data_IF_640826952115
#
_entry.id   IF_640826952115
#
_cell.length_a   1.000
_cell.length_b   1.000
_cell.length_c   1.000
_cell.angle_alpha   90.00
_cell.angle_beta   90.00
_cell.angle_gamma   90.00
#
_symmetry.space_group_name_H-M   'P 1'
#
loop_
_entity.id
_entity.type
_entity.pdbx_description
1 polymer ?
#
# COMPACT_ATOMS: atom_id res chain seq x y z
N UNK A 1 -11.72 -90.20 25.89
CA UNK A 1 -11.12 -88.94 25.25
C UNK A 1 -12.40 -88.93 24.32
N UNK A 2 -13.29 -87.91 23.53
CA UNK A 2 -13.96 -88.15 22.36
C UNK A 2 -13.12 -87.31 21.47
N UNK A 3 -13.50 -87.77 20.48
CA UNK A 3 -13.28 -86.99 19.02
C UNK A 3 -13.91 -86.28 18.38
N UNK A 4 -13.09 -85.00 18.75
CA UNK A 4 -14.14 -84.05 18.10
C UNK A 4 -13.98 -84.13 16.47
N UNK A 5 -15.68 -83.90 15.79
CA UNK A 5 -15.31 -83.93 14.51
C UNK A 5 -14.46 -83.03 13.68
N UNK A 6 -13.41 -83.41 13.15
CA UNK A 6 -12.61 -82.52 12.42
C UNK A 6 -12.79 -81.34 11.37
N UNK A 7 -14.47 -81.81 11.24
CA UNK A 7 -15.24 -81.02 9.70
C UNK A 7 -16.00 -80.03 10.84
N UNK A 8 -16.41 -79.87 11.89
CA UNK A 8 -16.55 -78.78 12.74
C UNK A 8 -15.54 -78.28 13.40
N UNK A 9 -14.46 -78.81 13.50
CA UNK A 9 -12.58 -77.76 13.36
C UNK A 9 -12.78 -77.09 12.42
N UNK A 10 -12.61 -77.27 11.47
CA UNK A 10 -12.53 -76.83 9.94
C UNK A 10 -13.63 -75.98 9.69
N UNK A 11 -14.53 -76.19 10.11
CA UNK A 11 -16.06 -74.95 9.75
C UNK A 11 -16.33 -73.28 10.33
N UNK A 12 -15.68 -74.26 11.99
CA UNK A 12 -15.55 -73.12 12.93
C UNK A 12 -14.32 -72.38 12.56
N UNK A 13 -13.05 -72.88 12.60
CA UNK A 13 -11.81 -71.54 11.85
C UNK A 13 -12.47 -70.61 10.52
N UNK A 14 -12.90 -71.76 9.57
CA UNK A 14 -13.52 -70.91 8.09
C UNK A 14 -13.56 -69.86 8.87
N UNK A 15 -15.13 -69.90 9.88
CA UNK A 15 -16.03 -68.95 10.29
C UNK A 15 -15.17 -67.96 11.30
N UNK A 16 -14.19 -68.10 11.66
CA UNK A 16 -13.61 -67.46 12.78
C UNK A 16 -12.78 -66.52 11.68
N UNK A 17 -11.97 -66.67 11.05
CA UNK A 17 -11.28 -65.94 10.34
C UNK A 17 -11.98 -65.48 9.14
N UNK A 18 -12.52 -65.63 8.27
CA UNK A 18 -13.57 -65.41 7.10
C UNK A 18 -14.22 -64.06 7.79
N UNK A 19 -15.06 -64.13 8.96
CA UNK A 19 -15.41 -62.82 9.35
C UNK A 19 -14.44 -61.80 9.82
N UNK A 20 -13.87 -61.89 10.40
CA UNK A 20 -12.93 -60.48 10.26
C UNK A 20 -11.76 -60.56 9.16
N UNK A 21 -11.85 -61.10 7.96
CA UNK A 21 -11.07 -60.69 6.98
C UNK A 21 -12.45 -59.69 5.80
N UNK A 22 -13.48 -60.00 6.38
CA UNK A 22 -14.75 -59.50 5.52
C UNK A 22 -14.97 -58.04 6.36
N UNK A 23 -14.97 -58.23 7.69
CA UNK A 23 -15.02 -56.95 7.98
C UNK A 23 -13.82 -55.90 8.15
N UNK A 24 -12.75 -56.05 7.99
CA UNK A 24 -11.71 -55.67 7.74
C UNK A 24 -11.52 -55.40 6.05
N UNK A 25 -11.70 -56.42 5.20
CA UNK A 25 -12.49 -55.66 3.64
C UNK A 25 -13.33 -54.86 3.77
N UNK A 26 -14.53 -54.85 4.65
CA UNK A 26 -15.65 -53.94 4.34
C UNK A 26 -15.01 -52.61 4.91
N UNK A 27 -14.37 -52.81 6.15
CA UNK A 27 -14.14 -51.55 6.84
C UNK A 27 -13.26 -50.48 5.71
N UNK A 28 -11.74 -50.85 5.13
CA UNK A 28 -11.01 -50.50 4.46
C UNK A 28 -11.88 -49.71 2.78
N UNK A 29 -13.05 -50.52 2.87
CA UNK A 29 -13.63 -50.14 1.61
C UNK A 29 -14.83 -48.92 1.96
N UNK A 30 -15.09 -48.84 3.15
CA UNK A 30 -16.30 -47.88 3.29
C UNK A 30 -15.42 -46.63 4.33
N UNK A 31 -14.21 -47.08 4.84
CA UNK A 31 -13.23 -45.90 5.58
C UNK A 31 -12.15 -45.70 4.81
N UNK A 32 -12.47 -45.12 3.31
CA UNK A 32 -10.87 -44.65 2.71
C UNK A 32 -10.12 -44.26 3.77
N UNK A 33 -8.89 -44.37 3.85
CA UNK A 33 -7.21 -43.47 4.59
C UNK A 33 -7.97 -42.45 4.91
N UNK A 34 -7.75 -41.94 6.24
CA UNK A 34 -7.75 -40.60 6.89
C UNK A 34 -6.39 -40.10 6.01
N UNK A 35 -6.91 -39.38 5.12
CA UNK A 35 -5.52 -38.27 4.96
C UNK A 35 -5.32 -37.06 5.60
N UNK A 36 -4.03 -37.02 6.54
CA UNK A 36 -3.88 -35.67 7.39
C UNK A 36 -3.83 -34.55 6.55
N UNK A 37 -4.83 -33.37 6.62
CA UNK A 37 -4.46 -32.50 5.49
C UNK A 37 -3.08 -31.98 5.81
N UNK A 38 -2.70 -31.35 4.41
CA UNK A 38 -0.75 -30.56 4.36
C UNK A 38 -0.66 -29.96 5.32
N UNK A 39 0.33 -29.78 5.85
CA UNK A 39 0.64 -29.08 6.97
C UNK A 39 -0.12 -27.01 6.28
N UNK A 40 -0.52 -26.52 7.31
CA UNK A 40 -0.40 -25.13 6.71
C UNK A 40 1.02 -24.73 6.12
N UNK A 41 1.08 -23.82 5.04
CA UNK A 41 2.41 -23.38 4.45
C UNK A 41 3.01 -22.26 5.56
N UNK A 42 4.44 -22.09 5.83
CA UNK A 42 4.80 -21.28 6.81
C UNK A 42 4.80 -19.70 5.63
N UNK A 43 3.88 -18.83 6.92
CA UNK A 43 4.11 -17.43 7.10
C UNK A 43 4.86 -16.28 7.17
N UNK A 44 5.13 -15.06 6.52
CA UNK A 44 5.30 -14.46 7.64
C UNK A 44 4.61 -13.14 7.22
N UNK A 45 4.63 -12.20 8.60
CA UNK A 45 3.68 -10.70 8.06
C UNK A 45 4.44 -9.86 7.86
N UNK A 46 4.13 -9.20 6.76
CA UNK A 46 4.49 -7.99 6.01
C UNK A 46 3.79 -6.43 6.40
N UNK A 47 4.69 -5.48 7.17
CA UNK A 47 3.12 -4.70 7.88
C UNK A 47 3.96 -2.92 7.17
N UNK A 48 3.58 -2.66 6.39
CA UNK A 48 3.85 -1.13 5.57
C UNK A 48 3.76 0.13 6.73
N UNK A 49 3.70 1.17 7.06
CA UNK A 49 3.51 2.05 7.30
C UNK A 49 2.65 2.92 6.61
N UNK A 50 1.52 3.43 7.02
CA UNK A 50 1.10 4.86 6.53
C UNK A 50 2.10 6.07 5.85
N UNK A 51 2.26 6.59 4.84
CA UNK A 51 3.56 7.82 4.75
C UNK A 51 4.76 7.07 4.50
N UNK A 52 4.79 5.93 4.87
CA UNK A 52 6.29 5.58 3.73
C UNK A 52 6.24 5.12 2.84
N UNK A 53 7.80 5.92 1.71
CA UNK A 53 7.64 5.96 0.55
C UNK A 53 8.33 4.53 0.43
N UNK A 54 8.72 4.24 -1.15
CA UNK A 54 9.25 3.40 -1.59
C UNK A 54 10.69 2.97 -1.12
N UNK A 55 11.46 3.88 -1.15
CA UNK A 55 12.79 3.76 -0.19
C UNK A 55 13.06 3.35 1.19
N UNK A 56 12.14 3.15 2.07
CA UNK A 56 11.43 2.65 2.88
C UNK A 56 10.69 1.25 2.97
N UNK A 57 9.70 0.99 1.98
CA UNK A 57 9.61 0.01 1.55
C UNK A 57 10.69 -0.86 1.21
N UNK A 58 11.19 -0.46 0.00
CA UNK A 58 12.24 -1.38 -0.34
C UNK A 58 13.52 -1.82 0.32
N UNK A 59 13.44 -1.13 1.46
CA UNK A 59 15.04 -1.55 2.41
C UNK A 59 13.78 -2.58 3.21
N UNK A 60 12.63 -2.44 3.66
CA UNK A 60 11.88 -3.53 4.72
C UNK A 60 12.02 -4.77 4.13
N UNK A 61 11.59 -4.70 2.78
CA UNK A 61 11.36 -5.88 2.02
C UNK A 61 12.55 -7.13 1.79
N UNK A 62 13.88 -5.87 1.61
CA UNK A 62 15.19 -6.77 1.64
C UNK A 62 15.44 -7.52 3.12
N UNK A 63 15.08 -6.75 3.60
CA UNK A 63 15.57 -7.04 5.62
C UNK A 63 14.79 -8.51 5.65
N UNK A 64 13.15 -8.36 4.86
CA UNK A 64 12.41 -9.11 5.20
C UNK A 64 12.83 -10.91 4.43
N UNK A 65 13.72 -10.39 3.39
CA UNK A 65 14.74 -11.35 2.51
C UNK A 65 13.75 -11.71 1.26
N UNK A 66 12.57 -10.92 1.09
CA UNK A 66 11.88 -10.99 0.02
C UNK A 66 12.68 -10.69 -1.47
N UNK A 67 13.73 -9.71 -1.58
CA UNK A 67 14.65 -9.20 -2.41
C UNK A 67 16.05 -9.24 -1.94
N UNK A 68 17.07 -9.16 -2.40
CA UNK A 68 18.41 -9.64 -2.09
C UNK A 68 18.61 -7.69 -1.70
N UNK A 69 18.52 -7.15 -2.78
CA UNK A 69 18.70 -5.19 -3.00
C UNK A 69 17.60 -4.96 -3.34
N UNK A 70 17.89 -3.46 -3.13
CA UNK A 70 16.68 -2.30 -3.11
C UNK A 70 16.16 -2.41 -4.83
N UNK A 71 17.21 -2.55 -5.25
CA UNK A 71 17.27 -2.34 -7.03
C UNK A 71 16.51 -3.31 -7.68
N UNK A 72 16.49 -4.82 -6.91
CA UNK A 72 15.56 -5.55 -6.95
C UNK A 72 14.10 -5.36 -7.16
N UNK A 73 13.47 -4.72 -6.21
CA UNK A 73 12.20 -3.71 -5.67
C UNK A 73 12.60 -2.76 -6.80
N UNK A 74 13.32 -1.83 -7.05
CA UNK A 74 12.82 -0.68 -7.99
C UNK A 74 12.81 -1.44 -9.38
N UNK A 75 13.50 -2.61 -9.42
CA UNK A 75 13.04 -3.00 -11.23
C UNK A 75 12.31 -3.44 -11.63
N UNK A 76 11.26 -3.31 -10.31
CA UNK A 76 9.57 -4.02 -10.70
C UNK A 76 8.79 -2.49 -10.35
N UNK A 77 9.52 -1.58 -9.50
CA UNK A 77 8.69 -0.39 -8.95
C UNK A 77 8.73 0.58 -9.80
N UNK A 78 9.79 0.76 -10.13
CA UNK A 78 10.46 2.22 -10.62
C UNK A 78 11.23 2.55 -9.63
N UNK A 79 12.10 3.65 -9.74
CA UNK A 79 13.28 4.49 -8.36
C UNK A 79 12.26 5.36 -8.25
N UNK A 80 12.55 6.11 -6.29
CA UNK A 80 11.32 7.03 -5.75
C UNK A 80 12.32 8.59 -6.64
N UNK A 81 11.55 9.24 -6.36
CA UNK A 81 11.52 10.75 -7.62
C UNK A 81 12.54 10.78 -8.53
N UNK A 82 12.12 9.69 -9.50
CA UNK A 82 13.04 9.69 -10.57
C UNK A 82 11.98 9.90 -12.00
N UNK A 83 12.42 11.23 -12.60
CA UNK A 83 11.48 11.19 -13.88
C UNK A 83 12.13 10.80 -15.09
N UNK A 84 11.03 9.64 -15.18
CA UNK A 84 11.36 8.69 -16.53
C UNK A 84 10.79 9.18 -17.70
N UNK A 85 9.96 10.82 -17.64
CA UNK A 85 9.48 10.69 -19.45
C UNK A 85 11.00 11.42 -19.70
N UNK A 86 12.30 11.28 -19.56
CA UNK A 86 13.39 11.57 -19.83
C UNK A 86 14.19 10.38 -20.57
N UNK A 87 13.49 9.69 -20.10
CA UNK A 87 13.99 8.17 -20.67
C UNK A 87 12.96 7.25 -21.09
N UNK A 88 13.81 6.75 -22.33
CA UNK A 88 12.72 5.19 -22.87
C UNK A 88 13.01 4.11 -21.69
N UNK A 89 12.37 3.74 -21.04
CA UNK A 89 11.83 2.71 -20.06
C UNK A 89 10.63 2.32 -19.72
N UNK A 90 10.19 1.25 -20.21
CA UNK A 90 9.32 0.47 -19.91
C UNK A 90 9.48 -0.85 -18.46
N UNK A 91 8.73 -0.25 -17.35
CA UNK A 91 8.43 -1.06 -16.10
C UNK A 91 7.57 -1.94 -16.58
N UNK A 92 7.77 -2.99 -15.92
CA UNK A 92 7.10 -4.42 -15.58
C UNK A 92 5.99 -3.66 -14.93
N UNK A 93 4.41 -4.06 -15.63
CA UNK A 93 3.00 -3.77 -15.19
C UNK A 93 3.10 -4.96 -14.27
N UNK A 94 2.98 -4.61 -13.18
CA UNK A 94 2.75 -5.44 -11.55
C UNK A 94 1.46 -5.66 -11.69
N UNK A 95 0.19 -4.92 -12.35
CA UNK A 95 -0.92 -5.58 -12.08
C UNK A 95 -1.95 -4.67 -12.81
N UNK A 96 -3.34 -5.40 -13.15
CA UNK A 96 -3.84 -5.10 -14.19
C UNK A 96 -5.11 -4.43 -13.38
N UNK A 97 -5.24 -3.90 -11.96
CA UNK A 97 -6.09 -3.38 -11.51
C UNK A 97 -6.55 -1.66 -11.99
N UNK A 98 -8.26 -1.30 -11.76
CA UNK A 98 -8.41 -0.36 -12.03
C UNK A 98 -7.08 1.21 -11.35
N UNK A 99 -6.65 1.03 -10.12
CA UNK A 99 -5.96 1.94 -9.91
C UNK A 99 -4.64 2.78 -10.59
N UNK A 100 -4.00 1.34 -10.83
CA UNK A 100 -2.48 1.04 -11.24
C UNK A 100 -3.55 1.59 -13.13
N UNK A 101 -4.63 1.81 -13.89
CA UNK A 101 -5.06 1.72 -14.97
C UNK A 101 -4.28 3.30 -15.77
N UNK A 102 -4.71 4.23 -14.59
CA UNK A 102 -4.18 5.76 -15.21
C UNK A 102 -3.04 5.77 -14.76
N UNK A 103 -2.30 5.19 -14.29
CA UNK A 103 -0.67 5.65 -13.71
C UNK A 103 -0.07 5.78 -15.04
N UNK A 104 0.92 7.08 -15.10
CA UNK A 104 1.55 7.36 -16.14
C UNK A 104 2.79 5.95 -16.02
N UNK A 105 3.02 5.78 -17.55
CA UNK A 105 4.16 4.71 -17.80
C UNK A 105 5.76 5.06 -17.03
N UNK A 106 5.43 6.52 -17.15
CA UNK A 106 6.80 7.00 -16.32
C UNK A 106 7.28 7.60 -15.20
N UNK A 107 6.23 7.35 -14.42
CA UNK A 107 5.99 7.00 -13.22
C UNK A 107 6.56 5.54 -11.95
N UNK A 108 7.05 5.87 -11.03
CA UNK A 108 6.82 4.68 -10.00
C UNK A 108 5.54 4.10 -10.01
N UNK A 109 5.59 3.39 -8.77
CA UNK A 109 4.75 2.69 -7.95
C UNK A 109 4.49 3.40 -6.61
N UNK A 110 5.51 4.40 -6.35
CA UNK A 110 5.03 5.22 -5.40
C UNK A 110 3.07 5.97 -5.10
N UNK A 111 3.44 5.22 -3.99
CA UNK A 111 1.77 5.79 -3.47
C UNK A 111 0.71 4.47 -3.75
N UNK A 112 0.81 3.35 -4.23
CA UNK A 112 0.63 2.40 -4.89
C UNK A 112 0.53 1.12 -4.09
N UNK A 113 1.57 0.93 -3.20
CA UNK A 113 1.51 0.20 -2.18
C UNK A 113 0.23 0.19 -0.57
N UNK A 114 -0.65 -0.45 -0.53
CA UNK A 114 -1.29 -0.18 0.59
C UNK A 114 -0.50 -0.14 2.03
N UNK A 115 -0.99 0.89 2.23
CA UNK A 115 -0.29 0.60 3.99
C UNK A 115 -0.67 -0.18 4.83
N UNK A 116 -0.97 -1.42 4.93
CA UNK A 116 -1.14 -2.90 5.79
C UNK A 116 -0.19 -3.43 6.73
N UNK A 117 -1.28 -4.60 7.51
CA UNK A 117 0.06 -5.09 7.76
C UNK A 117 -1.01 -6.83 6.70
N UNK A 118 0.05 -7.30 6.63
CA UNK A 118 -0.28 -8.59 5.51
C UNK A 118 0.12 -10.20 6.34
N UNK A 119 -0.17 -11.14 5.86
CA UNK A 119 0.15 -12.69 5.87
C UNK A 119 0.58 -12.63 4.45
N UNK A 120 1.45 -13.53 4.20
CA UNK A 120 2.12 -13.61 3.20
C UNK A 120 3.09 -14.77 3.01
N UNK A 121 3.02 -15.67 2.07
CA UNK A 121 3.79 -16.83 2.70
C UNK A 121 5.06 -16.61 2.50
N UNK A 122 6.02 -17.78 3.12
CA UNK A 122 7.58 -17.03 3.36
C UNK A 122 8.21 -17.64 2.18
N UNK A 123 7.86 -18.23 1.21
CA UNK A 123 8.08 -18.82 -0.17
C UNK A 123 7.97 -18.10 -1.53
N UNK A 124 6.80 -16.99 -0.78
CA UNK A 124 6.11 -15.68 -2.13
C UNK A 124 7.22 -15.04 -2.89
N UNK A 125 7.42 -14.75 -3.87
CA UNK A 125 8.25 -14.12 -4.53
C UNK A 125 8.06 -12.31 -4.04
N UNK A 126 9.19 -12.16 -4.80
CA UNK A 126 8.53 -10.50 -4.42
C UNK A 126 7.67 -10.28 -5.09
N UNK A 127 7.27 -10.77 -5.95
CA UNK A 127 6.34 -9.59 -7.63
C UNK A 127 4.71 -10.50 -6.61
N UNK A 128 4.76 -10.71 -5.86
CA UNK A 128 3.77 -11.92 -5.18
C UNK A 128 3.14 -11.22 -4.58
N UNK A 129 4.39 -10.52 -3.52
CA UNK A 129 4.19 -9.53 -2.32
C UNK A 129 3.65 -7.99 -2.98
N UNK A 130 4.22 -7.59 -3.72
CA UNK A 130 3.76 -6.39 -4.48
C UNK A 130 3.05 -6.34 -5.09
N UNK A 131 2.39 -7.54 -5.94
CA UNK A 131 0.76 -7.66 -6.35
C UNK A 131 -0.40 -7.66 -5.38
N UNK A 132 -0.05 -8.39 -4.09
CA UNK A 132 -0.87 -8.47 -2.72
C UNK A 132 -0.85 -6.65 -2.05
N UNK A 133 0.36 -5.84 -2.21
CA UNK A 133 0.22 -4.88 -1.78
C UNK A 133 -0.51 -3.71 -2.59
N UNK A 134 -0.52 -3.78 -3.86
CA UNK A 134 -1.08 -2.86 -5.03
C UNK A 134 -3.18 -3.83 -4.86
N UNK A 135 -3.12 -4.79 -4.89
CA UNK A 135 -4.35 -5.50 -4.93
C UNK A 135 -5.23 -5.27 -3.70
N UNK A 136 -4.39 -5.11 -2.78
CA UNK A 136 -5.48 -3.73 -1.58
C UNK A 136 -5.19 -2.54 -1.67
N UNK A 137 -4.92 -1.88 -1.91
CA UNK A 137 -4.89 -0.89 -2.71
C UNK A 137 -6.49 -0.54 -3.37
N UNK A 138 -6.59 -1.25 -4.96
CA UNK A 138 -7.69 -1.74 -5.13
C UNK A 138 -9.07 -1.63 -4.03
N UNK A 139 -8.68 -2.57 -3.79
CA UNK A 139 -9.79 -2.85 -2.71
C UNK A 139 -10.15 -1.46 -1.49
N UNK A 140 -9.07 -0.92 -1.12
CA UNK A 140 -9.48 0.45 -0.19
C UNK A 140 -10.36 1.20 -1.15
N UNK A 141 -10.44 1.63 -2.63
CA UNK A 141 -11.63 2.08 -2.74
C UNK A 141 -12.39 1.50 -3.37
N UNK A 142 -13.59 1.60 -3.18
CA UNK A 142 -15.13 1.32 -3.21
C UNK A 142 -15.88 2.04 -4.53
N UNK A 143 -16.43 1.36 -4.99
CA UNK A 143 -17.12 1.31 -6.28
C UNK A 143 -17.97 3.27 -6.01
N UNK A 144 -18.52 3.34 -5.37
CA UNK A 144 -18.53 4.82 -4.29
C UNK A 144 -17.01 5.94 -4.70
N UNK A 145 -16.77 5.67 -4.17
CA UNK A 145 -15.15 6.22 -4.01
C UNK A 145 -14.97 6.39 -5.66
N UNK A 146 -14.98 5.20 -6.66
CA UNK A 146 -14.49 5.61 -7.95
C UNK A 146 -15.52 6.81 -8.84
N UNK A 147 -16.86 6.20 -8.18
CA UNK A 147 -17.90 7.00 -8.59
C UNK A 147 -17.94 8.68 -8.39
N UNK A 148 -17.35 9.13 -7.28
CA UNK A 148 -17.02 10.46 -6.57
C UNK A 148 -15.70 11.05 -7.49
N UNK A 149 -14.51 10.40 -7.14
CA UNK A 149 -13.35 10.30 -7.93
C UNK A 149 -13.66 10.66 -9.89
N UNK A 150 -14.30 9.95 -10.44
CA UNK A 150 -14.95 10.66 -11.73
C UNK A 150 -15.64 11.79 -12.25
N UNK A 151 -16.96 11.74 -10.94
CA UNK A 151 -17.51 13.25 -10.75
C UNK A 151 -16.90 14.54 -10.66
N UNK A 152 -15.95 14.16 -9.82
CA UNK A 152 -14.96 15.20 -9.25
C UNK A 152 -13.88 15.97 -10.39
N UNK A 153 -13.51 15.11 -11.69
CA UNK A 153 -12.86 15.74 -12.60
C UNK A 153 -11.77 15.20 -12.85
N UNK A 154 -11.12 14.58 -11.26
CA UNK A 154 -9.54 14.47 -11.14
C UNK A 154 -9.33 12.47 -11.84
N UNK A 155 -8.36 12.35 -12.12
CA UNK A 155 -7.94 10.92 -11.98
C UNK A 155 -7.57 10.26 -10.85
N UNK A 156 -7.84 8.84 -11.06
CA UNK A 156 -7.50 8.53 -9.60
C UNK A 156 -5.88 8.60 -9.17
N UNK A 157 -4.75 9.11 -10.38
CA UNK A 157 -3.50 9.49 -10.24
C UNK A 157 -3.51 11.08 -9.50
N UNK A 158 -4.12 11.87 -9.68
CA UNK A 158 -4.16 13.03 -8.96
C UNK A 158 -4.57 12.29 -7.64
N UNK A 159 -5.81 11.78 -7.17
CA UNK A 159 -6.05 11.80 -6.12
C UNK A 159 -4.99 11.32 -5.31
N UNK A 160 -4.59 9.76 -6.20
CA UNK A 160 -3.40 9.58 -5.22
C UNK A 160 -2.30 10.14 -4.50
N UNK A 161 -1.85 10.75 -5.36
CA UNK A 161 -0.69 12.18 -5.68
C UNK A 161 -0.86 13.27 -4.13
N UNK A 162 -2.49 13.51 -4.37
CA UNK A 162 -3.01 14.38 -3.36
C UNK A 162 -3.38 13.90 -1.88
N UNK A 163 -3.46 12.61 -2.00
CA UNK A 163 -3.08 12.15 -0.80
C UNK A 163 -2.05 11.25 0.07
N UNK A 164 -0.58 11.26 -0.85
CA UNK A 164 0.23 11.13 -0.68
C UNK A 164 0.70 12.46 -0.02
N UNK A 165 0.66 13.64 -0.44
CA UNK A 165 0.93 15.05 0.28
C UNK A 165 0.15 15.02 1.95
N UNK A 166 -1.30 14.67 1.64
CA UNK A 166 -1.90 14.70 2.90
C UNK A 166 -1.55 14.36 3.63
N UNK A 167 -0.89 13.16 3.52
CA UNK A 167 -0.26 12.08 4.69
C UNK A 167 0.22 12.41 5.16
N UNK A 168 1.70 13.05 4.83
CA UNK A 168 3.12 13.62 4.92
C UNK A 168 2.26 15.22 5.76
N UNK A 169 1.26 15.76 5.65
CA UNK A 169 1.65 16.99 5.79
C UNK A 169 0.79 17.25 7.46
N UNK A 170 -0.24 16.31 7.11
CA UNK A 170 -0.70 16.39 8.47
C UNK A 170 -1.68 15.00 9.04
N UNK A 171 -1.60 14.94 10.22
CA UNK A 171 -2.27 13.77 10.89
C UNK A 171 -3.62 13.13 11.20
N UNK A 172 -4.85 14.50 11.29
CA UNK A 172 -5.60 13.87 11.55
C UNK A 172 -6.81 14.27 10.32
N UNK A 173 -7.93 12.99 10.77
CA UNK A 173 -8.89 12.61 9.00
C UNK A 173 -9.32 14.10 8.92
N UNK A 174 -9.91 15.31 10.22
CA UNK A 174 -10.48 16.30 10.10
C UNK A 174 -9.34 17.53 9.62
N UNK A 175 -8.02 17.51 9.58
CA UNK A 175 -7.05 18.23 8.84
C UNK A 175 -6.98 18.07 7.73
N UNK A 176 -6.85 16.63 7.39
CA UNK A 176 -6.47 15.84 6.07
C UNK A 176 -7.59 16.56 5.21
N UNK A 177 -9.02 16.34 5.36
CA UNK A 177 -10.22 17.06 4.90
C UNK A 177 -9.99 18.75 4.31
N UNK A 178 -9.61 19.46 5.57
CA UNK A 178 -9.23 21.08 5.84
C UNK A 178 -8.44 21.34 4.62
N UNK A 179 -6.93 20.70 4.59
CA UNK A 179 -5.68 21.26 3.86
C UNK A 179 -6.05 20.51 2.54
N UNK A 180 -6.79 19.22 1.95
CA UNK A 180 -7.26 19.08 0.75
C UNK A 180 -7.93 19.91 -0.08
N UNK A 181 -8.78 20.16 0.69
CA UNK A 181 -9.75 22.12 0.46
C UNK A 181 -8.98 22.57 -0.09
N UNK A 182 -7.64 23.22 0.95
CA UNK A 182 -6.69 24.48 0.77
C UNK A 182 -6.17 23.96 -0.60
N UNK A 183 -5.30 22.77 -0.59
CA UNK A 183 -4.58 22.37 -2.49
C UNK A 183 -5.35 22.38 -3.19
N UNK A 184 -6.36 21.80 -3.20
CA UNK A 184 -7.36 21.45 -4.50
C UNK A 184 -7.80 23.29 -5.01
N UNK A 185 -8.27 23.82 -4.03
CA UNK A 185 -8.39 25.25 -4.38
C UNK A 185 -6.78 26.12 -4.81
N UNK A 186 -5.81 25.66 -4.21
CA UNK A 186 -4.65 26.41 -4.90
C UNK A 186 -4.60 26.10 -6.07
N UNK A 187 -4.16 24.69 -6.61
CA UNK A 187 -4.19 23.73 -7.77
C UNK A 187 -5.29 24.59 -9.01
N UNK A 188 -6.83 24.60 -8.62
CA UNK A 188 -7.54 25.42 -9.58
C UNK A 188 -7.13 26.68 -9.86
N UNK A 189 -6.19 27.85 -9.06
CA UNK A 189 -6.26 29.13 -9.26
C UNK A 189 -4.54 28.98 -9.45
N UNK A 190 -4.14 28.10 -9.96
CA UNK A 190 -2.37 27.87 -10.31
C UNK A 190 -1.68 28.27 -9.45
N UNK A 191 -1.86 28.28 -8.32
CA UNK A 191 -0.92 28.52 -7.32
C UNK A 191 0.15 27.40 -7.37
N UNK A 192 1.36 27.87 -6.14
CA UNK A 192 1.68 26.67 -6.43
C UNK A 192 1.97 25.98 -4.58
N UNK A 193 1.94 24.75 -4.65
CA UNK A 193 1.64 24.21 -3.53
C UNK A 193 2.39 24.39 -2.27
N UNK A 194 3.47 24.03 -2.49
CA UNK A 194 4.68 24.78 -1.30
C UNK A 194 4.00 24.03 -0.08
N UNK A 195 4.93 22.70 -0.30
CA UNK A 195 4.83 21.39 0.73
C UNK A 195 5.77 21.07 1.11
N UNK A 196 6.40 21.00 2.41
CA UNK A 196 7.65 20.69 2.57
C UNK A 196 7.94 19.03 2.35
N UNK A 197 7.22 18.86 2.41
CA UNK A 197 7.48 17.02 2.15
C UNK A 197 7.49 16.55 0.88
N UNK A 198 7.23 17.18 0.08
CA UNK A 198 7.52 16.96 -1.80
C UNK A 198 9.15 17.32 -1.91
N UNK A 199 9.75 18.66 -1.01
CA UNK A 199 10.72 19.07 -1.36
C UNK A 199 12.26 17.48 -0.50
N UNK A 200 11.67 17.43 0.91
CA UNK A 200 12.22 16.41 1.80
C UNK A 200 11.92 15.01 1.13
N UNK A 201 10.83 14.61 0.11
CA UNK A 201 10.97 13.19 -0.70
C UNK A 201 12.25 13.38 -1.77
N UNK A 202 12.30 14.63 -2.60
CA UNK A 202 13.48 14.64 -3.19
C UNK A 202 14.96 14.80 -2.79
N UNK A 203 15.16 14.94 -1.89
CA UNK A 203 16.02 15.12 -1.33
C UNK A 203 16.69 13.85 -0.35
N UNK A 204 15.40 13.19 -0.51
CA UNK A 204 16.11 11.63 0.29
C UNK A 204 15.89 12.17 1.60
N UNK A 205 15.33 13.33 2.93
CA UNK A 205 15.39 13.58 4.30
C UNK A 205 14.82 12.90 5.04
N UNK A 206 14.59 12.59 6.05
CA UNK A 206 13.70 12.07 6.95
C UNK A 206 14.23 13.15 8.37
N UNK A 207 13.20 13.55 9.27
CA UNK A 207 13.28 13.79 10.43
C UNK A 207 13.43 15.34 11.17
N UNK A 208 13.49 16.38 9.65
CA UNK A 208 13.36 17.65 10.00
C UNK A 208 11.89 18.03 9.09
N UNK A 209 11.01 18.71 9.98
CA UNK A 209 9.51 19.19 9.34
C UNK A 209 9.91 20.28 8.31
N UNK A 210 11.13 21.12 8.06
CA UNK A 210 11.17 22.65 7.43
C UNK A 210 12.53 22.09 6.24
N UNK A 211 11.98 22.57 5.33
CA UNK A 211 12.86 22.71 4.51
C UNK A 211 14.14 24.21 4.44
N UNK A 212 15.52 24.22 3.87
CA UNK A 212 15.84 25.10 3.71
C UNK A 212 15.67 25.67 2.20
N UNK A 213 16.78 26.67 2.42
CA UNK A 213 15.98 27.29 0.90
C UNK A 213 16.80 26.43 -0.16
N UNK A 214 17.97 26.07 0.04
CA UNK A 214 18.61 25.74 -0.39
C UNK A 214 18.38 24.05 -1.39
N UNK A 215 17.34 24.01 -0.37
CA UNK A 215 16.40 22.38 -0.71
C UNK A 215 15.29 22.97 -1.75
N UNK A 216 14.56 23.69 -1.15
CA UNK A 216 13.70 24.61 -2.19
C UNK A 216 14.04 24.71 -3.58
N UNK A 217 15.12 25.13 -3.34
CA UNK A 217 15.66 25.51 -4.94
C UNK A 217 15.91 24.33 -6.03
N UNK A 218 15.87 22.80 -5.40
CA UNK A 218 16.29 21.34 -6.33
C UNK A 218 15.31 21.53 -7.30
N UNK A 219 16.36 20.71 -8.30
CA UNK A 219 15.56 21.04 -9.60
C UNK A 219 15.14 19.61 -10.02
N UNK A 220 13.54 19.81 -9.57
CA UNK A 220 12.74 17.80 -9.72
C UNK A 220 11.72 18.21 -9.88
N UNK A 221 10.42 17.88 -10.98
CA UNK A 221 9.43 18.00 -11.09
C UNK A 221 8.10 17.72 -9.89
N UNK A 222 8.94 16.93 -8.61
CA UNK A 222 8.33 16.95 -7.36
C UNK A 222 7.97 18.54 -6.49
N UNK A 223 8.86 19.30 -6.83
CA UNK A 223 9.53 19.95 -5.90
C UNK A 223 8.20 21.08 -6.44
N UNK A 224 7.51 21.26 -5.26
CA UNK A 224 5.96 22.23 -5.32
C UNK A 224 6.47 23.62 -5.12
N UNK A 225 7.65 23.54 -4.92
CA UNK A 225 7.81 25.60 -4.60
C UNK A 225 8.21 25.97 -6.36
N UNK A 226 9.20 25.51 -6.85
CA UNK A 226 9.40 25.54 -7.91
C UNK A 226 8.50 25.33 -9.11
N UNK A 227 7.84 24.29 -9.24
CA UNK A 227 6.70 24.28 -10.39
C UNK A 227 5.23 23.95 -9.76
N UNK A 228 4.73 25.09 -10.40
CA UNK A 228 2.74 24.98 -10.00
C UNK A 228 2.43 23.78 -10.79
N UNK A 229 1.41 23.50 -10.20
CA UNK A 229 0.42 22.17 -10.26
C UNK A 229 0.92 21.02 -9.33
N UNK A 230 0.21 19.86 -9.11
CA UNK A 230 0.42 18.41 -8.36
C UNK A 230 1.95 18.07 -8.38
N UNK A 231 3.26 17.52 -7.99
CA UNK A 231 4.09 16.95 -8.17
C UNK A 231 3.87 16.10 -9.63
N UNK A 232 5.05 15.51 -9.85
CA UNK A 232 5.06 14.38 -11.12
C UNK A 232 4.19 13.02 -10.43
N UNK A 233 4.41 13.13 -9.39
CA UNK A 233 3.47 11.81 -8.55
C UNK A 233 3.36 11.99 -6.93
N UNK A 234 2.92 10.93 -6.61
CA UNK A 234 2.57 10.46 -5.40
C UNK A 234 4.37 10.29 -4.36
N UNK A 235 4.28 10.69 -2.89
CA UNK A 235 5.49 11.19 -2.32
C UNK A 235 5.99 10.01 -1.41
N UNK A 236 4.78 9.34 -1.18
CA UNK A 236 4.75 8.50 -0.08
C UNK A 236 3.13 7.39 -0.56
N UNK A 237 3.12 6.19 0.29
CA UNK A 237 1.94 5.66 0.18
C UNK A 237 1.06 6.13 1.70
N UNK A 238 -0.30 6.81 1.01
CA UNK A 238 -1.54 7.38 1.96
C UNK A 238 -2.10 6.36 2.41
N UNK A 239 -2.70 6.31 3.48
CA UNK A 239 -3.42 5.48 4.30
C UNK A 239 -5.18 5.72 3.92
N UNK A 240 -5.97 4.85 3.66
CA UNK A 240 -7.27 5.06 2.99
C UNK A 240 -7.49 6.38 3.67
N UNK A 241 -7.94 6.95 4.91
CA UNK A 241 -7.85 8.11 5.44
C UNK A 241 -7.48 9.72 4.91
N UNK A 242 -6.16 9.22 4.09
CA UNK A 242 -5.88 10.66 3.28
C UNK A 242 -6.63 10.43 1.75
N UNK A 243 -6.75 9.20 1.45
CA UNK A 243 -7.31 8.92 -0.20
C UNK A 243 -8.85 9.56 -0.15
N UNK A 244 -9.83 9.06 1.57
CA UNK A 244 -11.17 9.52 1.33
C UNK A 244 -10.81 11.19 1.54
N UNK A 245 -9.95 11.88 2.32
CA UNK A 245 -9.62 13.11 2.33
C UNK A 245 -9.68 14.22 0.90
N UNK A 246 -8.53 13.22 0.45
CA UNK A 246 -8.37 14.14 -1.39
C UNK A 246 -9.78 13.73 -2.50
N UNK A 247 -10.42 12.83 -1.99
CA UNK A 247 -11.87 12.43 -2.44
C UNK A 247 -13.21 13.45 -2.30
N UNK A 248 -12.98 13.68 -0.73
CA UNK A 248 -14.15 14.53 -0.13
C UNK A 248 -13.41 15.18 0.75
N UNK A 249 -12.69 16.83 0.07
CA UNK A 249 -12.30 17.44 0.91
C UNK A 249 -13.53 18.45 1.78
N UNK A 250 -12.96 19.46 2.97
CA UNK A 250 -13.77 19.81 4.02
C UNK A 250 -13.72 21.29 3.65
N UNK A 251 -14.62 21.88 2.46
CA UNK A 251 -14.77 23.17 2.25
C UNK A 251 -14.31 24.30 2.84
N UNK A 252 -13.67 24.83 3.10
CA UNK A 252 -13.04 26.29 4.31
C UNK A 252 -12.46 27.43 3.55
N UNK A 253 -12.34 28.39 4.47
CA UNK A 253 -11.92 29.70 3.93
C UNK A 253 -10.56 30.10 3.80
N UNK A 254 -9.82 29.20 4.56
CA UNK A 254 -8.25 29.58 4.60
C UNK A 254 -7.15 28.72 3.20
N UNK A 255 -6.30 29.86 3.36
CA UNK A 255 -5.36 29.77 2.36
C UNK A 255 -3.93 28.84 2.29
N UNK A 256 -3.88 28.75 3.92
CA UNK A 256 -2.61 28.94 4.19
C UNK A 256 -2.66 27.77 5.22
N UNK A 257 -1.55 27.02 5.58
CA UNK A 257 -1.93 25.77 7.20
C UNK A 257 0.01 25.78 7.32
N UNK A 258 0.26 25.10 8.92
CA UNK A 258 1.10 25.18 9.25
C UNK A 258 1.00 24.20 10.04
N UNK A 259 2.00 23.13 9.74
CA UNK A 259 1.71 21.67 10.75
C UNK A 259 2.67 22.22 12.20
N UNK A 260 2.32 22.48 13.65
CA UNK A 260 3.58 22.85 14.37
C UNK A 260 4.07 21.24 14.87
N UNK A 261 5.21 21.39 15.62
CA UNK A 261 6.09 20.27 16.30
C UNK A 261 5.53 19.59 17.43
N UNK A 262 4.31 19.55 17.60
CA UNK A 262 3.43 19.34 18.09
C UNK A 262 2.08 18.63 17.96
N UNK A 263 2.02 18.53 16.36
CA UNK A 263 1.51 18.01 15.22
C UNK A 263 0.16 19.17 15.07
N UNK A 264 -0.35 19.81 16.02
CA UNK A 264 -1.15 21.20 15.56
C UNK A 264 -1.31 21.74 14.37
N UNK A 265 -2.26 21.92 13.45
CA UNK A 265 -2.35 22.24 12.28
C UNK A 265 -3.06 23.98 12.67
N UNK A 266 -2.26 25.08 12.02
CA UNK A 266 -2.49 26.16 12.20
C UNK A 266 -2.85 27.18 10.71
N UNK A 267 -3.76 27.30 10.96
CA UNK A 267 -4.84 27.60 9.32
C UNK A 267 -4.64 29.12 9.18
N UNK A 268 -4.59 30.12 8.42
CA UNK A 268 -4.58 31.24 7.72
C UNK A 268 -5.06 31.17 6.49
N UNK A 269 -6.61 32.39 6.64
CA UNK A 269 -7.11 32.63 5.70
C UNK A 269 -5.99 34.13 4.20
N UNK A 270 -4.93 34.73 5.39
CA UNK A 270 -3.71 35.65 4.46
C UNK A 270 -2.70 35.50 4.94
N UNK A 271 -1.70 35.55 4.01
CA UNK A 271 -0.62 35.77 4.28
C UNK A 271 0.63 36.47 5.41
N UNK A 272 -0.18 37.31 6.31
CA UNK A 272 -0.18 37.77 7.37
C UNK A 272 -0.56 36.77 8.68
N UNK A 273 -1.19 36.59 8.40
CA UNK A 273 -1.60 35.43 9.44
C UNK A 273 -1.38 34.20 9.71
N UNK A 274 -0.45 33.77 8.30
CA UNK A 274 0.39 32.74 8.36
C UNK A 274 1.71 33.24 8.54
N UNK A 275 2.18 34.45 8.28
CA UNK A 275 3.66 34.96 8.80
C UNK A 275 3.27 34.98 10.42
N UNK A 276 2.40 35.08 10.81
CA UNK A 276 1.72 35.58 12.36
C UNK A 276 1.84 34.21 12.90
N UNK A 277 1.42 33.14 12.36
CA UNK A 277 1.19 31.71 13.05
C UNK A 277 3.06 31.18 13.14
N UNK A 278 3.72 31.61 11.94
CA UNK A 278 4.96 31.02 12.01
C UNK A 278 6.00 31.51 12.61
N UNK A 279 5.84 32.80 13.05
CA UNK A 279 6.53 33.58 14.53
C UNK A 279 6.39 32.89 15.88
N UNK A 280 5.31 32.10 15.74
CA UNK A 280 4.68 31.30 17.37
C UNK A 280 5.15 29.62 17.64
N UNK A 281 5.42 29.91 16.55
CA UNK A 281 6.24 28.17 16.33
C UNK A 281 8.17 28.08 16.18
#
# INVERSE_FOLDING_TARGET
>A
MGSFNKNVVVFSLVIILALPLAGLWYYKKTHPRYIAPLPPRPEVTVTIIPGWNLRQVAGYLVKLGFASTTDDVYRLTGEPAYDYRRVASVFPKIDDSRIVAEKPGYDSYEGYLAPETFRVFRDATLLDVLKKLVGQREKEITEQMWADIEKSGHSSYEILTMASILEKEVQTPQDKAKVADILWRRLEKNWALQVDSSVHYVADRTGDVFTTEKERDIDSPWNTYKYPGLPLGPIANPGVESIKAAIYPEKNGYWYFLTGKDGMVYYGKTLEEHNANKRKL
#
